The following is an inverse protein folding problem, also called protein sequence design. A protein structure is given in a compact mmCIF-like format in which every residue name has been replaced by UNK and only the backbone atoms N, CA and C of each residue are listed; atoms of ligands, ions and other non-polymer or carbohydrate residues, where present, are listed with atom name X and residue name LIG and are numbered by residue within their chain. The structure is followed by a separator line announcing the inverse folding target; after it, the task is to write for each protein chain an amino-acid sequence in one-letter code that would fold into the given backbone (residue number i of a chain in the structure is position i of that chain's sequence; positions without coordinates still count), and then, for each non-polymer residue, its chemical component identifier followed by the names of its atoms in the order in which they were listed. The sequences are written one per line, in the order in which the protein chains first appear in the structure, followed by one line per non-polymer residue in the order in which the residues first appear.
data_IF_191338402367
#
_entry.id   IF_191338402367
#
_cell.length_a   1.000
_cell.length_b   1.000
_cell.length_c   1.000
_cell.angle_alpha   90.00
_cell.angle_beta   90.00
_cell.angle_gamma   90.00
#
_symmetry.space_group_name_H-M   'P 1'
#
loop_
_entity.id
_entity.type
_entity.pdbx_description
1 polymer ?
#
# COMPACT_ATOMS: atom_id res chain seq x y z
N UNK A 1 18.35 -5.79 6.90
CA UNK A 1 17.14 -5.38 6.47
C UNK A 1 16.46 -5.64 5.00
N UNK A 2 15.49 -6.89 4.70
CA UNK A 2 15.22 -7.05 2.75
C UNK A 2 14.58 -5.84 2.49
N UNK A 3 15.03 -5.12 1.75
CA UNK A 3 14.43 -3.76 0.71
C UNK A 3 13.64 -4.84 -0.18
N UNK A 4 12.16 -4.87 0.51
CA UNK A 4 11.06 -4.95 -0.21
C UNK A 4 11.43 -4.26 -1.68
N UNK A 5 11.25 -5.08 -2.71
CA UNK A 5 11.12 -3.75 -4.28
C UNK A 5 9.81 -3.22 -3.89
N UNK A 6 9.99 -2.00 -4.03
CA UNK A 6 8.44 -1.32 -4.66
C UNK A 6 7.55 -1.31 -4.26
N UNK A 7 7.45 -0.73 -2.56
CA UNK A 7 5.93 -0.54 -2.30
C UNK A 7 5.45 0.66 -2.87
N UNK A 8 3.87 0.76 -2.88
CA UNK A 8 3.43 1.71 -4.03
C UNK A 8 3.45 2.84 -3.20
N UNK A 9 3.29 3.74 -3.76
CA UNK A 9 3.36 5.69 -3.65
C UNK A 9 1.81 5.86 -3.47
N UNK A 10 1.80 7.02 -2.57
CA UNK A 10 0.31 8.10 -2.82
C UNK A 10 1.02 9.36 -3.89
N UNK A 11 0.06 9.59 -4.88
CA UNK A 11 0.54 10.71 -5.78
C UNK A 11 0.56 11.88 -5.12
N UNK A 12 1.45 11.82 -4.16
CA UNK A 12 1.17 13.48 -3.27
C UNK A 12 2.87 13.68 -3.44
N UNK A 13 3.47 14.73 -3.49
CA UNK A 13 4.58 15.24 -3.45
C UNK A 13 5.41 15.57 -2.06
N UNK A 14 4.89 14.29 -1.03
CA UNK A 14 5.53 14.63 0.56
C UNK A 14 5.70 13.18 0.55
N UNK A 15 6.89 13.23 1.78
CA UNK A 15 7.13 11.75 1.76
C UNK A 15 5.92 11.22 3.59
N UNK A 16 5.58 10.12 3.06
CA UNK A 16 4.46 9.34 4.11
C UNK A 16 5.12 7.94 4.00
N UNK A 17 4.06 7.19 5.36
CA UNK A 17 4.27 5.88 5.70
C UNK A 17 3.29 5.02 4.89
N UNK A 18 3.58 4.59 4.14
CA UNK A 18 2.25 3.25 3.80
C UNK A 18 1.64 2.65 4.94
N UNK A 19 2.26 2.31 5.85
CA UNK A 19 2.32 1.56 7.47
C UNK A 19 3.03 1.79 8.14
N UNK A 20 2.41 2.00 9.85
CA UNK A 20 3.06 2.09 10.95
C UNK A 20 2.81 1.41 12.07
N UNK A 21 3.09 0.84 13.13
CA UNK A 21 2.81 0.33 14.07
C UNK A 21 3.05 1.27 15.54
N UNK A 22 2.25 0.67 16.58
CA UNK A 22 2.13 1.36 17.61
C UNK A 22 1.73 0.54 19.07
N UNK A 23 2.26 -0.04 19.49
CA UNK A 23 1.91 -1.04 20.28
C UNK A 23 1.50 -2.50 19.38
N UNK A 24 -0.09 -3.16 19.92
CA UNK A 24 -0.61 -4.01 19.34
C UNK A 24 -1.18 -3.85 17.80
N UNK A 25 -1.07 -2.43 17.81
CA UNK A 25 -2.06 -2.08 16.63
C UNK A 25 -1.07 -1.68 15.10
N UNK A 26 -1.63 -1.66 13.86
CA UNK A 26 -0.72 -1.51 13.05
C UNK A 26 -1.52 -0.60 12.17
N UNK A 27 -0.95 0.48 12.06
CA UNK A 27 -1.81 1.20 11.37
C UNK A 27 -1.85 1.66 9.69
N UNK A 28 -2.53 1.41 7.95
CA UNK A 28 -2.05 1.51 7.37
C UNK A 28 -2.92 2.77 6.41
N UNK A 29 -1.78 3.28 5.66
CA UNK A 29 -2.78 4.18 4.94
C UNK A 29 -3.90 4.13 4.06
N UNK A 30 -4.08 5.21 3.83
CA UNK A 30 -5.27 5.05 2.38
C UNK A 30 -4.80 4.20 1.37
N UNK A 31 -5.04 3.03 1.06
CA UNK A 31 -4.61 2.47 0.10
C UNK A 31 -5.44 2.51 -1.35
N UNK A 32 -4.78 2.82 -2.63
CA UNK A 32 -5.22 2.71 -3.87
C UNK A 32 -4.19 1.97 -4.95
N UNK A 33 -4.89 1.43 -6.14
CA UNK A 33 -4.23 0.94 -7.05
C UNK A 33 -3.36 1.63 -7.66
N UNK A 34 -2.05 2.26 -7.02
CA UNK A 34 -1.41 2.79 -6.96
C UNK A 34 0.05 2.08 -7.29
N UNK A 35 1.08 2.33 -8.59
CA UNK A 35 2.29 1.89 -8.11
C UNK A 35 3.51 2.19 -7.32
N UNK A 36 4.90 2.06 -7.74
CA UNK A 36 5.63 2.52 -6.60
C UNK A 36 5.82 4.33 -6.80
N UNK A 37 5.40 4.42 -8.16
CA UNK A 37 5.65 6.02 -8.90
C UNK A 37 4.30 6.63 -8.18
N UNK A 38 3.21 6.21 -7.50
CA UNK A 38 1.73 6.89 -7.61
C UNK A 38 1.05 6.64 -8.36
N UNK A 39 1.58 6.05 -9.77
CA UNK A 39 0.15 6.14 -10.66
C UNK A 39 -0.35 5.08 -10.39
N UNK A 40 -2.05 5.31 -11.36
CA UNK A 40 -3.09 3.81 -11.37
C UNK A 40 -2.65 3.05 -12.37
N UNK A 41 -2.54 1.70 -11.54
CA UNK A 41 -2.34 0.36 -12.51
C UNK A 41 -3.60 -0.24 -13.68
N UNK A 42 -4.82 0.33 -13.21
CA UNK A 42 -6.11 -0.18 -13.79
C UNK A 42 -7.02 1.26 -13.81
N UNK A 43 -6.71 1.90 -14.33
CA UNK A 43 -7.65 3.31 -15.09
C UNK A 43 -8.69 3.18 -15.64
N UNK A 44 -9.76 3.40 -15.57
CA UNK A 44 -11.12 3.19 -15.96
C UNK A 44 -11.88 1.29 -15.34
N UNK A 45 -11.09 0.82 -14.80
CA UNK A 45 -11.31 -0.59 -14.66
C UNK A 45 -11.32 -0.79 -13.20
N UNK A 46 -12.64 -0.11 -12.27
CA UNK A 46 -13.08 -0.26 -11.07
C UNK A 46 -12.51 -1.78 -10.18
N UNK A 47 -13.12 -2.90 -10.90
CA UNK A 47 -12.65 -3.90 -10.57
C UNK A 47 -11.13 -4.30 -10.43
N UNK A 48 -10.48 -4.13 -10.99
CA UNK A 48 -8.81 -3.59 -11.26
C UNK A 48 -8.25 -3.04 -10.34
N UNK A 49 -9.04 -1.99 -10.09
CA UNK A 49 -8.87 -0.63 -8.76
C UNK A 49 -9.05 -1.72 -7.45
N UNK A 50 -9.87 -2.25 -7.23
CA UNK A 50 -10.16 -2.80 -5.77
C UNK A 50 -9.19 -3.99 -5.51
N UNK A 51 -9.23 -4.97 -6.93
CA UNK A 51 -8.34 -5.52 -6.82
C UNK A 51 -6.76 -5.14 -6.15
N UNK A 52 -6.26 -4.20 -7.11
CA UNK A 52 -4.94 -3.17 -6.52
C UNK A 52 -4.94 -2.79 -5.75
N UNK A 53 -6.01 -1.77 -4.73
CA UNK A 53 -6.00 -1.32 -3.65
C UNK A 53 -5.42 -2.57 -2.62
N UNK A 54 -6.48 -3.33 -2.66
CA UNK A 54 -6.09 -4.79 -1.22
C UNK A 54 -4.98 -5.44 -1.38
N UNK A 55 -4.76 -5.30 -2.76
CA UNK A 55 -3.20 -6.29 -2.46
C UNK A 55 -2.04 -5.03 -2.45
N UNK A 56 -2.34 -3.75 -2.15
CA UNK A 56 -1.54 -2.27 -1.48
C UNK A 56 -2.14 -2.72 -0.19
N UNK A 57 -3.39 -2.74 0.72
CA UNK A 57 -3.72 -2.77 1.84
C UNK A 57 -2.48 -4.22 2.38
N UNK A 58 -2.37 -5.33 1.86
CA UNK A 58 -1.70 -6.64 2.13
C UNK A 58 0.13 -6.26 2.01
N UNK A 59 0.54 -5.80 1.00
CA UNK A 59 2.07 -5.81 1.66
C UNK A 59 2.50 -4.66 2.08
N UNK A 60 1.37 -3.31 2.29
CA UNK A 60 1.66 -2.33 3.46
C UNK A 60 1.80 -3.01 5.08
N UNK A 61 0.70 -4.15 5.02
CA UNK A 61 0.53 -4.76 6.45
C UNK A 61 1.78 -5.50 6.51
N UNK A 62 2.26 -6.12 5.73
CA UNK A 62 3.18 -6.84 5.62
C UNK A 62 4.42 -6.43 5.92
N UNK A 63 4.90 -4.94 5.62
CA UNK A 63 5.98 -4.29 6.45
C UNK A 63 5.97 -4.46 8.13
N UNK A 64 4.96 -4.35 8.39
CA UNK A 64 4.74 -4.46 9.74
C UNK A 64 4.48 -5.96 10.28
N UNK A 65 5.01 -6.83 9.86
CA UNK A 65 4.58 -8.50 10.34
C UNK A 65 3.02 -8.90 10.28
N UNK A 66 2.51 -7.64 9.65
CA UNK A 66 1.04 -8.12 9.56
C UNK A 66 0.38 -9.03 8.43
N UNK A 67 -0.79 -9.56 7.99
CA UNK A 67 -1.29 -10.54 6.78
C UNK A 67 -2.97 -9.45 6.90
N UNK A 68 -3.64 -9.84 5.49
CA UNK A 68 -5.21 -10.01 5.52
C UNK A 68 -5.09 -10.98 6.05
N UNK A 69 -6.87 -10.96 6.80
CA UNK A 69 -7.15 -12.16 7.28
C UNK A 69 -7.88 -12.65 6.38
#
# INVERSE_FOLDING_TARGET
MKTQEGIWHLPVGRTHEVAASAALLSFVGGAGDFDHQGQVRSPGDYGGQIKGAIKNVGSALAQENCSLA
#
